data_IF_190471419653
#
_entry.id   IF_190471419653
#
_cell.length_a   1.000
_cell.length_b   1.000
_cell.length_c   1.000
_cell.angle_alpha   90.00
_cell.angle_beta   90.00
_cell.angle_gamma   90.00
#
_symmetry.space_group_name_H-M   'P 1'
#
loop_
_entity.id
_entity.type
_entity.pdbx_description
1 polymer ?
#
# COMPACT_ATOMS: atom_id res chain seq x y z
N UNK A 1 -2.85 -19.30 -0.95
CA UNK A 1 -2.77 -20.51 -0.07
C UNK A 1 -1.57 -21.02 -0.82
N UNK A 2 -0.31 -21.09 0.27
CA UNK A 2 0.91 -21.35 -0.44
C UNK A 2 0.85 -22.82 -0.54
N UNK A 3 0.80 -23.15 -1.82
CA UNK A 3 1.29 -24.64 -2.53
C UNK A 3 1.89 -24.85 -1.85
N UNK A 4 2.18 -26.19 -0.68
CA UNK A 4 2.99 -27.14 -0.32
C UNK A 4 4.37 -27.63 -1.56
N UNK A 5 5.61 -27.11 -1.21
CA UNK A 5 6.64 -27.58 -2.56
C UNK A 5 7.19 -25.92 -2.67
N UNK A 6 6.56 -25.16 -2.98
CA UNK A 6 7.18 -23.79 -3.60
C UNK A 6 8.03 -22.91 -2.65
N UNK A 7 9.20 -22.44 -2.73
CA UNK A 7 10.15 -21.61 -1.43
C UNK A 7 9.04 -21.12 -0.96
N UNK A 8 8.87 -20.62 -0.30
CA UNK A 8 8.41 -19.20 0.94
C UNK A 8 9.51 -19.04 1.84
N UNK A 9 9.57 -17.83 1.45
CA UNK A 9 10.20 -16.43 2.71
C UNK A 9 9.60 -16.00 3.72
N UNK A 10 9.79 -15.87 4.72
CA UNK A 10 9.44 -15.51 6.09
C UNK A 10 9.91 -13.92 6.32
N UNK A 11 9.77 -12.96 6.44
CA UNK A 11 10.46 -11.94 6.93
C UNK A 11 9.85 -11.63 8.30
N UNK A 12 10.48 -10.84 8.96
CA UNK A 12 10.21 -10.37 10.32
C UNK A 12 10.66 -8.59 10.29
N UNK A 13 9.66 -7.74 10.36
CA UNK A 13 9.55 -6.62 10.09
C UNK A 13 9.12 -5.87 11.32
N UNK A 14 9.23 -4.66 11.56
CA UNK A 14 8.50 -3.50 12.51
C UNK A 14 6.86 -3.45 12.32
N UNK A 15 6.14 -3.77 13.05
CA UNK A 15 4.25 -3.04 13.08
C UNK A 15 4.43 -1.48 13.21
N UNK A 16 4.33 -0.75 12.25
CA UNK A 16 3.46 0.59 12.64
C UNK A 16 2.15 0.87 13.56
N UNK A 17 1.38 -0.41 12.85
CA UNK A 17 -0.19 -0.65 12.90
C UNK A 17 -0.31 -2.36 13.18
N UNK A 18 -0.73 -2.70 13.87
CA UNK A 18 -0.87 -4.04 14.34
C UNK A 18 -1.88 -4.54 13.42
N UNK A 19 -2.21 -5.77 13.18
CA UNK A 19 -3.29 -6.64 11.97
C UNK A 19 -2.50 -7.93 11.30
N UNK A 20 -4.03 -8.54 11.13
CA UNK A 20 -3.47 -9.51 9.91
C UNK A 20 -4.54 -9.31 7.77
N UNK A 21 -3.51 -9.44 7.40
CA UNK A 21 -3.93 -9.34 5.90
C UNK A 21 -3.17 -10.53 4.90
N UNK A 22 -4.38 -10.42 4.02
CA UNK A 22 -3.46 -11.42 2.67
C UNK A 22 -3.77 -11.27 1.75
N UNK A 23 -3.22 -10.93 0.46
CA UNK A 23 -3.70 -10.55 -0.70
C UNK A 23 -2.55 -11.03 -1.92
N UNK A 24 -2.45 -11.15 -3.11
CA UNK A 24 -1.39 -11.00 -4.22
C UNK A 24 0.03 -9.77 -3.83
N UNK A 25 0.98 -9.94 -3.73
CA UNK A 25 2.22 -8.80 -3.58
C UNK A 25 2.09 -8.16 -4.71
N UNK A 26 1.74 -6.77 -4.62
CA UNK A 26 2.00 -5.70 -5.79
C UNK A 26 3.42 -4.93 -4.67
N UNK A 27 4.71 -5.16 -5.76
CA UNK A 27 5.97 -4.26 -5.58
C UNK A 27 6.14 -3.23 -6.60
N UNK A 28 6.19 -2.16 -5.79
CA UNK A 28 6.23 -0.84 -6.47
C UNK A 28 7.97 -0.75 -7.24
N UNK A 29 8.23 -0.48 -7.70
CA UNK A 29 10.28 -0.53 -7.98
C UNK A 29 10.36 1.31 -7.63
N UNK A 30 9.74 2.24 -7.62
CA UNK A 30 9.87 3.66 -6.91
C UNK A 30 8.98 4.41 -6.17
N UNK A 31 9.38 5.21 -5.19
CA UNK A 31 8.60 6.03 -4.43
C UNK A 31 7.38 6.36 -4.88
N UNK A 32 6.02 6.31 -3.68
CA UNK A 32 5.07 6.88 -4.82
C UNK A 32 4.12 7.91 -3.86
N UNK A 33 3.67 9.12 -4.79
CA UNK A 33 2.83 9.80 -4.07
C UNK A 33 1.13 9.33 -4.20
N UNK A 34 0.94 8.97 -3.07
CA UNK A 34 -0.29 8.82 -2.84
C UNK A 34 -1.75 9.88 -3.06
N UNK A 35 -0.63 10.85 -2.57
CA UNK A 35 -1.45 12.33 -3.08
C UNK A 35 -1.29 12.86 -4.86
N UNK A 36 -2.80 12.23 -5.53
CA UNK A 36 -2.44 12.77 -6.79
C UNK A 36 -1.87 11.35 -7.78
N UNK A 37 -1.25 10.25 -7.31
CA UNK A 37 -0.60 9.40 -8.24
C UNK A 37 -1.45 7.99 -7.35
N UNK A 38 -2.20 8.13 -6.91
CA UNK A 38 -3.39 6.93 -6.70
C UNK A 38 -4.57 7.28 -7.11
N UNK A 39 -6.09 6.77 -7.90
CA UNK A 39 -7.40 7.27 -7.45
C UNK A 39 -7.86 6.69 -6.49
N UNK A 40 -8.42 7.48 -5.22
CA UNK A 40 -8.96 6.32 -4.57
C UNK A 40 -10.37 5.86 -5.00
N UNK A 41 -10.54 6.05 -5.60
CA UNK A 41 -12.07 5.50 -6.32
C UNK A 41 -11.89 4.45 -7.38
N UNK A 42 -10.30 3.85 -7.86
CA UNK A 42 -10.62 3.02 -8.67
C UNK A 42 -9.45 2.14 -7.66
N UNK A 43 -8.95 2.74 -6.94
CA UNK A 43 -7.10 2.14 -6.23
C UNK A 43 -6.49 1.99 -7.63
N UNK A 44 -6.42 2.42 -8.88
CA UNK A 44 -5.33 2.47 -10.10
C UNK A 44 -4.37 3.76 -9.63
N UNK A 45 -2.84 3.47 -9.82
CA UNK A 45 -2.01 3.97 -10.02
C UNK A 45 -2.53 5.22 -11.02
N UNK A 46 -2.05 6.20 -10.89
CA UNK A 46 -2.48 7.31 -11.80
C UNK A 46 -1.58 7.88 -12.30
N UNK A 47 -0.50 8.75 -11.61
CA UNK A 47 0.67 9.07 -12.40
C UNK A 47 1.32 8.30 -13.17
N UNK A 48 1.15 8.99 -14.74
CA UNK A 48 2.03 8.36 -15.79
C UNK A 48 3.32 8.32 -15.84
N UNK A 49 4.31 8.90 -14.66
CA UNK A 49 5.52 8.73 -14.93
C UNK A 49 5.99 7.48 -13.98
N UNK A 50 5.11 6.79 -13.21
CA UNK A 50 5.02 6.00 -12.28
C UNK A 50 5.67 4.59 -13.12
N UNK A 51 6.53 3.55 -13.12
CA UNK A 51 6.46 2.87 -13.79
C UNK A 51 5.88 1.69 -13.65
N UNK A 52 4.57 1.92 -12.40
CA UNK A 52 3.64 0.99 -12.29
C UNK A 52 2.08 1.56 -12.73
N UNK A 53 2.13 2.60 -13.46
CA UNK A 53 0.96 3.32 -14.09
C UNK A 53 -0.09 1.87 -14.19
N UNK A 54 -1.11 2.81 -14.61
CA UNK A 54 -2.98 1.55 -14.84
C UNK A 54 -2.40 0.37 -13.63
N UNK A 55 -1.32 -0.13 -12.64
CA UNK A 55 -1.79 -1.01 -11.92
C UNK A 55 -2.36 -0.82 -10.90
N UNK A 56 -3.50 -1.99 -10.40
CA UNK A 56 -4.53 -1.79 -9.27
C UNK A 56 -3.80 -1.86 -7.92
N UNK A 57 -4.05 -1.50 -6.68
CA UNK A 57 -3.50 -2.06 -5.18
C UNK A 57 -4.83 -2.33 -4.67
N UNK A 58 -5.92 -2.57 -5.16
CA UNK A 58 -6.57 -2.83 -4.20
C UNK A 58 -6.69 -4.32 -3.58
N UNK A 59 -6.98 -4.62 -2.32
CA UNK A 59 -6.53 -5.90 -2.06
C UNK A 59 -4.94 -6.26 -2.16
N UNK A 60 -4.61 -5.73 -2.45
CA UNK A 60 -3.24 -6.31 -2.51
C UNK A 60 -2.36 -6.24 -0.83
N UNK A 61 -1.15 -7.05 -1.21
CA UNK A 61 -0.08 -6.42 -0.22
C UNK A 61 0.66 -5.84 -0.65
N UNK A 62 0.81 -4.32 -0.72
CA UNK A 62 1.43 -3.36 -1.24
C UNK A 62 2.71 -3.71 -0.60
N UNK A 63 4.34 -3.29 -1.37
CA UNK A 63 5.34 -3.32 -1.02
C UNK A 63 5.55 -1.95 -1.49
N UNK A 64 6.04 -0.68 -0.70
CA UNK A 64 6.78 0.48 -1.45
C UNK A 64 7.96 0.84 -0.84
N UNK A 65 9.13 1.05 -1.50
CA UNK A 65 10.43 1.41 -1.12
C UNK A 65 10.03 2.78 -0.14
N UNK A 66 9.07 3.73 -0.34
CA UNK A 66 8.86 5.07 0.91
C UNK A 66 7.52 5.53 -0.12
N UNK A 67 6.80 6.51 0.74
CA UNK A 67 5.91 7.49 0.22
C UNK A 67 6.74 9.12 -0.32
N UNK A 68 6.37 9.72 -1.21
CA UNK A 68 6.84 10.80 -1.16
C UNK A 68 5.52 11.74 -1.32
N UNK A 69 5.95 13.28 -0.40
CA UNK A 69 4.88 14.57 -0.11
C UNK A 69 3.89 13.87 0.89
N UNK A 70 4.27 13.25 2.22
CA UNK A 70 3.74 12.34 2.98
C UNK A 70 2.39 13.06 3.79
N UNK A 71 2.36 14.80 3.49
CA UNK A 71 1.53 15.49 4.80
C UNK A 71 -0.15 14.83 4.30
N UNK A 72 -0.14 14.84 2.99
CA UNK A 72 -1.41 14.41 2.79
C UNK A 72 -1.94 12.93 2.11
N UNK A 73 -0.84 12.15 2.60
CA UNK A 73 -1.32 10.40 2.33
C UNK A 73 -2.18 9.77 2.83
N UNK A 74 -2.15 10.31 4.41
CA UNK A 74 -3.15 9.74 5.03
C UNK A 74 -4.56 10.11 4.57
N UNK A 75 -4.75 11.27 4.44
CA UNK A 75 -6.61 11.40 4.09
C UNK A 75 -6.78 10.35 2.71
N UNK A 76 -5.59 10.57 1.81
CA UNK A 76 -5.94 9.48 0.43
C UNK A 76 -6.18 7.90 0.59
N UNK A 77 -5.63 7.88 2.01
CA UNK A 77 -5.32 6.27 2.61
C UNK A 77 -6.55 6.08 2.70
N UNK A 78 -6.81 6.86 3.50
CA UNK A 78 -8.15 6.89 4.77
C UNK A 78 -9.93 7.15 3.35
N UNK A 79 -9.62 7.61 2.15
CA UNK A 79 -10.62 7.69 0.93
C UNK A 79 -10.47 6.10 0.85
N UNK A 80 -9.13 5.93 0.02
CA UNK A 80 -9.15 4.23 -0.58
C UNK A 80 -10.12 3.32 0.69
N UNK A 81 -10.08 3.72 2.09
CA UNK A 81 -11.00 2.43 3.03
C UNK A 81 -12.13 2.96 2.99
N UNK A 82 -12.56 3.94 3.28
CA UNK A 82 -14.09 4.49 2.67
C UNK A 82 -14.39 3.92 1.23
N UNK A 83 -13.66 3.97 -0.14
CA UNK A 83 -14.12 3.39 -0.99
C UNK A 83 -14.19 1.95 -1.27
N UNK A 84 -13.01 0.99 -0.23
CA UNK A 84 -13.04 0.15 -0.48
C UNK A 84 -11.98 -0.87 -1.05
N UNK A 85 -11.23 -0.41 -1.86
CA UNK A 85 -10.27 -0.04 -2.65
C UNK A 85 -8.82 0.32 -2.17
N UNK A 86 -8.87 0.23 -0.94
CA UNK A 86 -7.62 0.37 -0.56
C UNK A 86 -6.78 -1.51 -0.61
N UNK A 87 -5.48 -1.44 -0.37
CA UNK A 87 -4.43 -2.72 -0.35
C UNK A 87 -5.06 -2.85 1.12
N UNK A 88 -4.84 -4.39 1.09
CA UNK A 88 -5.35 -5.23 2.10
C UNK A 88 -3.80 -5.03 2.85
N UNK A 89 -3.06 -5.29 2.96
CA UNK A 89 -1.42 -4.53 3.55
C UNK A 89 -0.38 -3.48 2.89
N UNK A 90 0.30 -2.32 3.92
CA UNK A 90 1.39 -1.59 3.23
C UNK A 90 2.26 -2.69 3.60
N UNK A 91 3.41 -2.67 3.21
CA UNK A 91 4.69 -3.20 3.31
C UNK A 91 5.97 -1.74 2.87
N UNK A 92 6.30 -1.31 3.90
CA UNK A 92 7.64 0.02 3.39
C UNK A 92 8.95 -0.33 3.74
N UNK A 93 9.12 -0.03 2.84
CA UNK A 93 11.19 -0.52 2.52
C UNK A 93 11.21 0.97 3.71
N UNK A 94 10.92 1.88 3.80
CA UNK A 94 10.98 3.10 5.06
C UNK A 94 9.95 3.22 5.45
N UNK A 95 10.07 3.53 7.11
CA UNK A 95 8.71 3.46 8.21
C UNK A 95 8.24 4.93 7.40
N UNK A 96 7.63 5.43 7.45
CA UNK A 96 6.42 6.81 7.55
C UNK A 96 5.28 6.94 8.21
N UNK A 97 5.15 7.35 9.11
CA UNK A 97 4.19 7.48 10.35
C UNK A 97 2.72 8.17 9.68
N UNK A 98 3.08 8.98 8.83
CA UNK A 98 2.10 9.99 8.58
C UNK A 98 1.03 8.89 7.55
N UNK A 99 1.95 8.41 6.70
CA UNK A 99 0.70 6.90 5.85
C UNK A 99 0.11 5.91 6.86
N UNK A 100 1.06 5.53 7.96
CA UNK A 100 0.85 4.62 8.67
C UNK A 100 -0.83 4.98 9.72
N UNK A 101 -0.78 6.78 10.10
CA UNK A 101 -1.95 7.36 10.55
C UNK A 101 -3.00 7.37 9.51
N UNK A 102 -3.05 7.10 8.33
CA UNK A 102 -4.35 6.69 7.23
C UNK A 102 -5.15 5.48 7.62
N UNK A 103 -4.02 4.33 8.29
CA UNK A 103 -4.77 3.08 8.54
C UNK A 103 -5.64 3.10 9.72
N UNK A 104 -5.33 3.76 10.80
CA UNK A 104 -5.59 3.83 12.04
C UNK A 104 -7.25 4.00 12.40
N UNK A 105 -7.53 5.09 11.19
CA UNK A 105 -9.22 5.34 11.38
C UNK A 105 -9.90 5.12 10.86
N UNK A 106 -9.30 4.45 9.77
CA UNK A 106 -10.42 3.11 9.03
C UNK A 106 -10.91 1.72 9.94
N UNK A 107 -9.86 1.43 11.07
CA UNK A 107 -10.42 0.62 12.09
C UNK A 107 -11.43 0.72 13.02
#
# INVERSE_FOLDING_TARGET
MVRVGEPSIELEGRPLVEGQARGPLLKLTRPISFWGGVDPVSGLIVDPRHPEFELCITGTVLLIPGAVGSSSSSAILLELLREGTAPAAILMGKADAILALGSIVGL
#
